data_IF_753253837028
#
_entry.id   IF_753253837028
#
_cell.length_a   1.000
_cell.length_b   1.000
_cell.length_c   1.000
_cell.angle_alpha   90.00
_cell.angle_beta   90.00
_cell.angle_gamma   90.00
#
_symmetry.space_group_name_H-M   'P 1'
#
loop_
_entity.id
_entity.type
_entity.pdbx_description
1 polymer ?
#
# COMPACT_ATOMS: atom_id res chain seq x y z
N UNK A 1 -9.21 -1.86 -30.99
CA UNK A 1 -9.60 -3.01 -29.82
C UNK A 1 -8.77 -2.72 -28.49
N UNK A 2 -9.51 -2.75 -27.40
CA UNK A 2 -9.17 -2.29 -26.27
C UNK A 2 -8.37 -3.61 -25.32
N UNK A 3 -7.38 -3.03 -24.90
CA UNK A 3 -6.71 -3.49 -23.88
C UNK A 3 -7.18 -4.59 -22.72
N UNK A 4 -7.48 -5.57 -22.49
CA UNK A 4 -8.27 -6.14 -21.49
C UNK A 4 -7.81 -6.28 -20.12
N UNK A 5 -6.43 -5.84 -20.04
CA UNK A 5 -6.15 -4.92 -18.49
C UNK A 5 -6.27 -3.93 -18.26
N UNK A 6 -5.99 -2.74 -19.30
CA UNK A 6 -6.86 -1.42 -19.13
C UNK A 6 -8.30 -1.68 -18.96
N UNK A 7 -9.36 -2.51 -19.51
CA UNK A 7 -10.29 -2.84 -18.71
C UNK A 7 -10.46 -3.14 -17.56
N UNK A 8 -9.63 -4.00 -17.50
CA UNK A 8 -10.00 -4.42 -15.68
C UNK A 8 -9.20 -3.89 -14.63
N UNK A 9 -8.26 -2.65 -15.40
CA UNK A 9 -8.13 -1.73 -14.14
C UNK A 9 -9.25 -0.86 -14.37
N UNK A 10 -10.07 0.04 -15.27
CA UNK A 10 -10.84 0.67 -14.97
C UNK A 10 -12.14 0.37 -14.34
N UNK A 11 -12.59 -1.14 -14.58
CA UNK A 11 -13.18 -1.43 -13.44
C UNK A 11 -13.17 -1.18 -12.17
N UNK A 12 -12.14 -1.28 -11.59
CA UNK A 12 -11.57 -1.50 -10.48
C UNK A 12 -11.26 -0.35 -9.92
N UNK A 13 -11.12 1.10 -10.74
CA UNK A 13 -10.78 2.36 -10.20
C UNK A 13 -11.83 2.88 -9.11
N UNK A 14 -12.72 2.31 -8.94
CA UNK A 14 -13.36 2.89 -7.65
C UNK A 14 -12.66 2.27 -5.87
N UNK A 15 -12.57 1.10 -6.60
CA UNK A 15 -11.58 0.08 -5.06
C UNK A 15 -10.40 0.73 -5.17
N UNK A 16 -9.76 0.44 -6.05
CA UNK A 16 -8.72 1.31 -6.05
C UNK A 16 -8.51 2.73 -5.43
N UNK A 17 -9.22 3.52 -5.63
CA UNK A 17 -9.20 4.90 -4.74
C UNK A 17 -9.75 5.15 -3.28
N UNK A 18 -10.43 3.96 -3.30
CA UNK A 18 -10.66 3.93 -1.54
C UNK A 18 -9.80 3.25 -0.75
N UNK A 19 -9.13 2.28 -1.78
CA UNK A 19 -7.65 1.62 -1.19
C UNK A 19 -6.35 3.18 -1.01
N UNK A 20 -6.50 3.45 -1.80
CA UNK A 20 -5.40 4.79 -1.46
C UNK A 20 -5.75 5.91 -0.74
N UNK A 21 -6.77 6.04 -0.24
CA UNK A 21 -7.48 7.25 1.07
C UNK A 21 -7.44 6.35 1.86
N UNK A 22 -7.53 5.43 2.01
CA UNK A 22 -6.80 4.36 3.19
C UNK A 22 -6.01 4.43 3.97
N UNK A 23 -4.73 4.29 2.66
CA UNK A 23 -3.39 4.28 2.61
C UNK A 23 -2.53 6.06 3.20
N UNK A 24 -3.37 6.53 2.26
CA UNK A 24 -2.81 8.01 2.32
C UNK A 24 -3.42 9.06 3.65
N UNK A 25 -4.15 8.75 4.20
CA UNK A 25 -4.97 9.56 5.70
C UNK A 25 -4.52 8.55 6.45
N UNK A 26 -2.95 7.35 6.17
CA UNK A 26 -3.11 7.09 7.48
C UNK A 26 -1.24 7.97 7.85
N UNK A 27 -1.11 8.35 8.67
CA UNK A 27 0.24 9.08 9.05
C UNK A 27 1.27 8.12 9.17
N UNK A 28 2.27 8.27 8.11
CA UNK A 28 3.17 7.30 8.19
C UNK A 28 4.70 7.59 8.03
N UNK A 29 5.01 8.95 9.02
CA UNK A 29 6.51 9.75 8.89
C UNK A 29 7.39 8.11 9.61
N UNK A 30 8.96 8.47 8.60
CA UNK A 30 9.70 7.67 9.10
C UNK A 30 9.72 7.44 10.48
N UNK A 31 9.90 8.62 11.41
CA UNK A 31 10.13 8.33 12.75
C UNK A 31 8.85 8.15 13.23
N UNK A 32 7.91 7.99 12.99
CA UNK A 32 6.63 7.38 13.34
C UNK A 32 6.25 5.60 13.09
N UNK A 33 6.50 4.72 13.98
CA UNK A 33 6.57 3.40 13.78
C UNK A 33 5.37 3.06 13.57
N UNK A 34 4.27 3.85 14.81
CA UNK A 34 3.11 3.09 15.15
C UNK A 34 2.16 3.28 13.42
N UNK A 35 2.68 4.23 12.97
CA UNK A 35 1.67 4.96 11.98
C UNK A 35 2.40 4.22 10.66
N UNK A 36 3.43 3.82 10.58
CA UNK A 36 4.46 2.95 9.65
C UNK A 36 3.92 1.54 9.94
N UNK A 37 3.42 1.09 10.82
CA UNK A 37 3.47 -0.32 11.05
C UNK A 37 1.50 -0.58 10.94
N UNK A 38 0.71 0.38 11.07
CA UNK A 38 -0.31 0.81 10.65
C UNK A 38 -1.07 0.60 9.44
N UNK A 39 0.06 1.38 8.58
CA UNK A 39 -0.21 1.06 7.01
C UNK A 39 0.77 -0.21 6.79
N UNK A 40 1.68 -1.01 7.30
CA UNK A 40 2.03 -2.23 7.15
C UNK A 40 1.07 -3.40 7.53
N UNK A 41 0.05 -3.44 8.51
CA UNK A 41 -0.93 -3.98 8.87
C UNK A 41 -1.83 -4.07 7.69
N UNK A 42 -2.36 -2.61 7.22
CA UNK A 42 -3.29 -2.91 6.49
C UNK A 42 -2.77 -3.64 4.80
N UNK A 43 -1.53 -3.47 4.35
CA UNK A 43 -0.77 -4.41 3.28
C UNK A 43 -0.77 -5.36 3.53
N UNK A 44 -0.30 -6.08 4.78
CA UNK A 44 0.20 -7.80 5.22
C UNK A 44 -1.52 -8.05 4.95
N UNK A 45 -2.58 -7.69 5.67
CA UNK A 45 -3.50 -8.39 5.22
C UNK A 45 -3.94 -8.39 3.96
N UNK A 46 -3.83 -7.25 3.26
CA UNK A 46 -4.14 -7.29 1.45
C UNK A 46 -3.55 -8.09 0.65
N UNK A 47 -2.46 -7.94 0.91
CA UNK A 47 -1.05 -8.82 0.78
C UNK A 47 -2.20 -10.76 0.61
N UNK A 48 -1.91 -11.01 2.28
CA UNK A 48 -2.47 -12.34 2.41
C UNK A 48 -4.12 -12.77 2.16
N UNK A 49 -5.00 -11.91 1.72
CA UNK A 49 -5.94 -11.64 0.99
C UNK A 49 -6.13 -12.04 -0.59
N UNK A 50 -5.23 -11.82 -0.89
CA UNK A 50 -4.24 -12.34 -2.76
C UNK A 50 -3.71 -13.21 -3.00
N UNK A 51 -3.37 -14.13 -1.69
CA UNK A 51 -2.92 -15.54 -1.94
C UNK A 51 -1.29 -15.35 -1.66
N UNK A 52 -0.46 -14.12 -1.01
CA UNK A 52 0.54 -14.06 -0.48
C UNK A 52 0.88 -14.73 0.62
N UNK A 53 2.59 -15.19 1.07
CA UNK A 53 2.89 -15.33 1.87
C UNK A 53 3.43 -14.36 2.60
N UNK A 54 3.09 -13.47 4.17
CA UNK A 54 3.63 -12.40 4.20
C UNK A 54 4.60 -12.61 5.55
N UNK A 55 5.91 -12.42 5.32
CA UNK A 55 6.28 -12.24 6.19
C UNK A 55 7.21 -11.13 7.03
N UNK A 56 6.78 -10.81 8.61
CA UNK A 56 6.64 -9.46 8.65
C UNK A 56 8.28 -9.54 10.04
N UNK A 57 9.03 -8.65 9.47
CA UNK A 57 10.48 -8.16 10.17
C UNK A 57 10.82 -7.16 11.21
N UNK A 58 10.17 -7.42 12.57
CA UNK A 58 10.26 -6.29 13.13
C UNK A 58 11.16 -5.69 13.64
N UNK A 59 11.45 -3.93 13.63
CA UNK A 59 12.46 -3.51 13.93
C UNK A 59 11.66 -2.50 15.25
N UNK A 60 13.22 -1.86 16.08
CA UNK A 60 12.98 -1.64 17.58
C UNK A 60 12.34 -0.17 16.90
N UNK A 61 12.66 0.69 16.14
CA UNK A 61 13.08 2.44 15.99
C UNK A 61 11.84 2.41 14.79
N UNK A 62 12.31 2.00 14.02
CA UNK A 62 11.09 1.88 12.85
C UNK A 62 9.75 1.20 12.48
N UNK A 63 9.01 1.36 11.77
CA UNK A 63 8.07 0.59 11.26
C UNK A 63 8.57 -0.66 10.81
N UNK A 64 8.04 -1.99 10.61
CA UNK A 64 8.72 -2.93 10.48
C UNK A 64 8.85 -3.07 9.08
N UNK A 65 9.66 -4.51 8.60
CA UNK A 65 9.72 -4.40 6.84
C UNK A 65 8.42 -5.77 6.75
N UNK A 66 8.08 -5.11 5.30
CA UNK A 66 7.54 -6.75 5.39
C UNK A 66 7.90 -7.02 4.00
N UNK A 67 7.88 -8.80 4.00
CA UNK A 67 8.21 -9.36 2.24
C UNK A 67 7.34 -10.02 2.28
N UNK A 68 6.29 -10.11 0.76
CA UNK A 68 5.35 -10.88 0.84
C UNK A 68 6.10 -11.78 -0.81
N UNK A 69 5.69 -13.06 -0.64
CA UNK A 69 5.68 -14.10 -1.77
C UNK A 69 4.71 -14.81 -2.23
N UNK A 70 4.60 -14.89 -3.59
CA UNK A 70 3.59 -16.05 -4.21
C UNK A 70 4.01 -16.20 -5.54
N UNK A 71 3.63 -17.32 -5.37
CA UNK A 71 4.11 -18.42 -6.45
C UNK A 71 3.23 -18.37 -7.86
N UNK A 72 3.98 -17.78 -8.83
CA UNK A 72 3.45 -17.65 -10.14
C UNK A 72 3.42 -19.09 -10.91
N UNK A 73 3.31 -19.26 -12.05
CA UNK A 73 2.96 -20.60 -13.02
C UNK A 73 4.63 -20.78 -13.85
N UNK A 74 4.89 -19.31 -14.15
CA UNK A 74 6.19 -19.14 -14.39
C UNK A 74 7.39 -19.81 -13.90
N UNK A 75 8.19 -19.74 -14.84
CA UNK A 75 10.05 -19.13 -14.83
C UNK A 75 10.58 -18.29 -14.05
N UNK A 76 9.77 -17.03 -14.40
CA UNK A 76 10.53 -15.75 -14.24
C UNK A 76 9.97 -15.51 -12.95
N UNK A 77 11.11 -14.46 -12.41
CA UNK A 77 10.86 -13.96 -11.00
C UNK A 77 10.80 -12.63 -11.27
N UNK A 78 10.15 -12.11 -10.72
CA UNK A 78 9.17 -10.43 -10.41
C UNK A 78 9.08 -9.89 -8.79
N UNK A 79 10.28 -9.03 -8.75
CA UNK A 79 10.35 -8.28 -7.41
C UNK A 79 9.62 -7.11 -7.46
N UNK A 80 8.65 -6.27 -6.56
CA UNK A 80 8.06 -5.36 -6.59
C UNK A 80 8.66 -4.56 -5.19
N UNK A 81 9.45 -3.38 -5.37
CA UNK A 81 10.18 -2.83 -4.49
C UNK A 81 9.66 -1.52 -3.99
N UNK A 82 9.10 -1.55 -2.80
CA UNK A 82 8.36 -0.07 -2.17
C UNK A 82 8.79 0.10 -0.80
N UNK A 83 7.97 1.52 -0.63
CA UNK A 83 8.04 1.68 0.98
C UNK A 83 7.06 2.06 1.35
N UNK A 84 6.65 2.40 3.01
CA UNK A 84 5.32 2.56 3.59
C UNK A 84 5.74 4.14 4.30
N UNK A 85 6.62 4.60 4.72
CA UNK A 85 7.08 5.31 5.30
C UNK A 85 7.14 7.09 4.40
N UNK A 86 6.46 7.96 4.95
CA UNK A 86 6.44 9.06 4.27
C UNK A 86 7.81 10.04 4.79
N UNK A 87 7.79 10.99 4.52
CA UNK A 87 8.23 12.19 5.17
C UNK A 87 7.41 13.58 5.86
N UNK A 88 6.21 12.99 5.40
CA UNK A 88 5.17 14.47 6.63
C UNK A 88 5.37 13.60 7.96
N UNK A 89 5.42 14.67 8.83
CA UNK A 89 4.80 14.38 10.29
C UNK A 89 3.81 14.09 10.76
N UNK A 90 3.35 13.76 11.95
CA UNK A 90 1.79 13.19 12.35
C UNK A 90 1.10 14.62 12.64
N UNK A 91 -0.19 13.89 11.70
CA UNK A 91 -1.33 15.45 11.79
C UNK A 91 -1.31 15.89 10.53
N UNK A 92 0.10 15.66 9.90
CA UNK A 92 -0.42 16.25 7.92
C UNK A 92 -1.57 15.58 7.34
N UNK A 93 -2.09 14.20 7.73
CA UNK A 93 -3.17 13.82 7.05
C UNK A 93 -4.38 14.33 7.70
N UNK A 94 -4.50 14.89 8.71
CA UNK A 94 -5.54 15.90 9.40
C UNK A 94 -5.94 16.84 8.70
N UNK A 95 -4.91 17.70 8.25
CA UNK A 95 -4.45 19.10 7.93
C UNK A 95 -5.14 18.93 6.52
N UNK A 96 -4.01 17.76 5.76
CA UNK A 96 -4.14 17.44 4.16
C UNK A 96 -4.55 15.90 4.17
N UNK A 97 -6.49 15.73 4.00
CA UNK A 97 -6.12 14.69 4.33
C UNK A 97 -6.57 14.02 2.44
N UNK A 98 -6.55 13.15 1.83
CA UNK A 98 -7.20 12.47 0.24
C UNK A 98 -8.24 13.71 -0.10
N UNK A 99 -8.18 14.04 -1.62
CA UNK A 99 -9.41 14.75 -2.04
C UNK A 99 -9.11 14.36 -3.26
N UNK A 100 -10.65 14.30 -3.59
CA UNK A 100 -10.68 13.85 -5.70
C UNK A 100 -11.23 15.36 -6.03
N UNK A 101 -10.36 15.81 -7.31
CA UNK A 101 -11.08 16.92 -8.20
C UNK A 101 -11.28 16.45 -9.61
N UNK A 102 -11.82 15.90 -9.95
CA UNK A 102 -12.51 15.35 -11.45
C UNK A 102 -11.53 14.38 -11.35
N UNK A 103 -10.48 14.45 -12.42
CA UNK A 103 -9.25 13.48 -12.96
C UNK A 103 -8.18 13.41 -12.07
N UNK A 104 -8.41 14.57 -10.68
CA UNK A 104 -6.93 14.47 -10.05
C UNK A 104 -7.28 14.32 -8.71
N UNK A 105 -6.57 13.75 -7.98
CA UNK A 105 -6.43 12.45 -6.38
C UNK A 105 -4.93 13.92 -5.73
#
# INVERSE_FOLDING_TARGET
MSDPIVAYLHERLPDYLRDLESLVNQDSGSDDKAGVDAVNDWLAHRLASLGFTVTRHQQERHGDDLVARRHGRGSARIMLLGHTDTVFPRGTTAERPMTIDGDRV
#
